data_IF_446597933884
#
_entry.id   IF_446597933884
#
_cell.length_a   1.000
_cell.length_b   1.000
_cell.length_c   1.000
_cell.angle_alpha   90.00
_cell.angle_beta   90.00
_cell.angle_gamma   90.00
#
_symmetry.space_group_name_H-M   'P 1'
#
loop_
_entity.id
_entity.type
_entity.pdbx_description
1 polymer ?
#
# COMPACT_ATOMS: atom_id res chain seq x y z
N UNK A 1 -20.95 -11.22 -25.37
CA UNK A 1 -20.10 -11.51 -24.17
C UNK A 1 -18.81 -12.05 -24.50
N UNK A 2 -17.15 -11.05 -24.18
CA UNK A 2 -16.78 -12.22 -25.01
C UNK A 2 -15.53 -12.92 -23.77
N UNK A 3 -15.66 -13.43 -22.37
CA UNK A 3 -15.62 -14.30 -21.73
C UNK A 3 -16.45 -14.98 -20.80
N UNK A 4 -16.45 -16.30 -21.32
CA UNK A 4 -17.89 -17.23 -19.97
C UNK A 4 -16.89 -17.16 -19.46
N UNK A 5 -17.22 -16.77 -17.69
CA UNK A 5 -16.46 -17.48 -16.79
C UNK A 5 -17.12 -18.85 -15.98
N UNK A 6 -16.07 -19.59 -15.96
CA UNK A 6 -16.13 -21.13 -15.49
C UNK A 6 -16.17 -21.03 -14.04
N UNK A 7 -17.06 -21.96 -13.42
CA UNK A 7 -16.97 -22.10 -12.17
C UNK A 7 -16.11 -22.75 -11.56
N UNK A 8 -15.27 -22.83 -10.25
CA UNK A 8 -14.36 -23.38 -9.73
C UNK A 8 -14.26 -24.47 -9.92
N UNK A 9 -12.91 -25.40 -10.19
CA UNK A 9 -12.92 -26.96 -10.51
C UNK A 9 -13.52 -27.68 -9.72
N UNK A 10 -13.35 -27.51 -8.75
CA UNK A 10 -13.74 -28.33 -7.16
C UNK A 10 -15.21 -27.47 -6.04
N UNK A 11 -15.73 -28.41 -5.81
CA UNK A 11 -16.25 -27.81 -4.58
C UNK A 11 -16.24 -27.23 -3.36
N UNK A 12 -14.77 -26.82 -3.26
CA UNK A 12 -14.73 -26.88 -2.02
C UNK A 12 -13.12 -26.34 -2.27
N UNK A 13 -12.67 -25.36 -0.84
CA UNK A 13 -11.10 -24.59 -1.12
C UNK A 13 -10.24 -25.87 -0.79
N UNK A 14 -10.66 -26.98 -0.57
CA UNK A 14 -9.52 -28.02 0.42
C UNK A 14 -9.07 -28.63 -0.86
N UNK A 15 -7.80 -29.72 -0.66
CA UNK A 15 -7.15 -30.34 -1.54
C UNK A 15 -7.95 -31.36 -1.89
N UNK A 16 -8.89 -32.05 -1.01
CA UNK A 16 -9.48 -33.20 -0.91
C UNK A 16 -11.07 -33.02 -2.01
N UNK A 17 -11.14 -31.68 -2.16
CA UNK A 17 -12.99 -31.46 -2.38
C UNK A 17 -12.91 -32.11 -3.51
N UNK A 18 -14.41 -32.62 -3.47
CA UNK A 18 -15.00 -33.32 -4.93
C UNK A 18 -15.32 -32.74 -6.15
N UNK A 19 -15.02 -32.74 -7.09
CA UNK A 19 -15.16 -32.09 -8.53
C UNK A 19 -16.26 -31.55 -8.30
N UNK A 20 -16.69 -30.44 -8.90
CA UNK A 20 -17.75 -29.16 -9.36
C UNK A 20 -18.48 -29.78 -10.28
N UNK A 21 -19.57 -30.31 -10.02
CA UNK A 21 -20.82 -30.51 -11.13
C UNK A 21 -20.92 -29.55 -11.89
N UNK A 22 -21.02 -27.97 -11.24
CA UNK A 22 -21.17 -26.81 -12.02
C UNK A 22 -20.29 -26.58 -13.16
N UNK A 23 -18.88 -26.91 -12.56
CA UNK A 23 -18.07 -26.61 -13.84
C UNK A 23 -18.17 -27.80 -15.00
N UNK A 24 -18.34 -29.42 -14.42
CA UNK A 24 -18.76 -30.25 -15.57
C UNK A 24 -19.44 -29.66 -16.61
N UNK A 25 -20.64 -28.84 -15.87
CA UNK A 25 -22.04 -28.59 -16.88
C UNK A 25 -21.10 -27.16 -17.29
N UNK A 26 -20.46 -26.36 -17.07
CA UNK A 26 -20.07 -24.95 -17.87
C UNK A 26 -19.08 -25.82 -18.81
N UNK A 27 -18.66 -26.86 -19.00
CA UNK A 27 -17.35 -27.33 -19.53
C UNK A 27 -18.11 -27.83 -21.24
N UNK A 28 -19.36 -28.83 -20.66
CA UNK A 28 -20.22 -29.36 -21.58
C UNK A 28 -20.86 -28.36 -22.20
N UNK A 29 -21.66 -26.97 -21.59
CA UNK A 29 -22.17 -26.42 -22.16
C UNK A 29 -20.58 -25.14 -23.22
N UNK A 30 -19.82 -25.17 -23.05
CA UNK A 30 -18.39 -24.42 -23.85
C UNK A 30 -18.42 -25.79 -24.68
N UNK A 31 -18.43 -27.08 -24.71
CA UNK A 31 -18.51 -27.97 -26.05
C UNK A 31 -19.74 -27.63 -26.87
N UNK A 32 -20.61 -27.70 -26.08
CA UNK A 32 -22.02 -27.49 -26.77
C UNK A 32 -21.98 -25.99 -27.79
N UNK A 33 -21.29 -24.79 -27.42
CA UNK A 33 -21.59 -23.85 -27.43
C UNK A 33 -20.41 -23.72 -28.82
N UNK A 34 -19.24 -24.17 -28.50
CA UNK A 34 -18.30 -24.38 -29.81
C UNK A 34 -18.62 -25.42 -31.03
N UNK A 35 -19.07 -26.24 -31.17
CA UNK A 35 -20.20 -27.54 -31.94
C UNK A 35 -21.08 -26.52 -32.63
N UNK A 36 -22.20 -25.64 -31.78
CA UNK A 36 -22.79 -25.01 -32.20
C UNK A 36 -22.29 -23.94 -33.55
N UNK A 37 -21.63 -22.90 -32.87
CA UNK A 37 -20.53 -22.30 -33.70
C UNK A 37 -20.07 -22.73 -34.72
N UNK A 38 -19.19 -24.05 -34.66
CA UNK A 38 -18.82 -24.88 -35.75
C UNK A 38 -19.95 -25.10 -36.84
N UNK A 39 -20.90 -25.61 -36.43
CA UNK A 39 -22.30 -25.60 -37.32
C UNK A 39 -22.61 -24.66 -38.15
N UNK A 40 -22.50 -23.44 -37.63
CA UNK A 40 -23.19 -22.07 -38.05
C UNK A 40 -22.08 -21.43 -38.67
N UNK A 41 -20.57 -22.13 -38.59
CA UNK A 41 -18.99 -21.52 -39.70
C UNK A 41 -19.89 -22.15 -41.12
N UNK A 42 -20.30 -21.21 -42.11
CA UNK A 42 -20.19 -21.96 -43.29
C UNK A 42 -18.95 -22.44 -44.49
N UNK A 43 -17.61 -21.97 -43.20
CA UNK A 43 -16.82 -22.62 -43.78
C UNK A 43 -16.30 -24.28 -43.32
N UNK A 44 -16.31 -25.11 -43.52
CA UNK A 44 -15.87 -26.50 -43.01
C UNK A 44 -14.28 -25.96 -43.05
N UNK A 45 -13.75 -26.16 -42.20
CA UNK A 45 -12.47 -26.26 -41.90
C UNK A 45 -12.07 -27.56 -41.32
N UNK A 46 -11.38 -28.46 -42.52
CA UNK A 46 -10.58 -29.77 -42.04
C UNK A 46 -10.28 -29.77 -40.87
N UNK A 47 -10.63 -31.03 -39.72
CA UNK A 47 -9.86 -31.14 -38.82
C UNK A 47 -8.15 -31.03 -38.56
N UNK A 48 -7.23 -31.34 -40.09
CA UNK A 48 -6.07 -31.35 -39.98
C UNK A 48 -5.68 -30.15 -39.95
N UNK A 49 -6.29 -29.13 -40.65
CA UNK A 49 -6.01 -27.56 -40.87
C UNK A 49 -6.24 -27.09 -39.29
N UNK A 50 -7.84 -27.07 -39.00
CA UNK A 50 -7.46 -27.02 -37.55
C UNK A 50 -6.81 -27.06 -36.42
N UNK A 51 -5.91 -28.26 -36.61
CA UNK A 51 -5.28 -28.90 -36.18
C UNK A 51 -3.52 -28.42 -36.26
N UNK A 52 -3.41 -28.31 -37.54
CA UNK A 52 -2.30 -27.09 -37.32
C UNK A 52 -2.15 -25.83 -37.42
N UNK A 53 -3.47 -24.74 -37.23
CA UNK A 53 -3.44 -23.82 -36.75
C UNK A 53 -3.54 -23.60 -34.80
N UNK A 54 -3.82 -24.39 -34.36
CA UNK A 54 -3.77 -24.93 -33.01
C UNK A 54 -2.48 -24.99 -32.75
N UNK A 55 -1.73 -25.98 -33.48
CA UNK A 55 -0.40 -26.46 -33.32
C UNK A 55 0.64 -25.20 -33.20
N UNK A 56 -0.02 -24.51 -34.57
CA UNK A 56 0.73 -23.17 -34.36
C UNK A 56 0.79 -22.35 -33.68
N UNK A 57 -0.85 -21.96 -33.09
CA UNK A 57 -0.26 -21.20 -31.93
C UNK A 57 -0.36 -21.16 -30.90
N UNK A 58 -0.07 -22.37 -30.31
CA UNK A 58 0.42 -23.16 -29.34
C UNK A 58 1.86 -23.16 -29.34
N UNK A 59 2.46 -23.50 -30.28
CA UNK A 59 3.88 -23.17 -30.92
C UNK A 59 4.48 -21.58 -30.42
N UNK A 60 3.79 -21.04 -30.86
CA UNK A 60 3.93 -19.71 -31.41
C UNK A 60 3.55 -18.68 -29.55
N UNK A 61 3.17 -19.53 -28.57
CA UNK A 61 2.86 -18.59 -27.62
C UNK A 61 3.34 -19.68 -26.40
N UNK A 62 4.06 -20.96 -26.89
CA UNK A 62 4.90 -22.02 -25.97
C UNK A 62 6.38 -21.81 -26.16
N UNK A 63 6.69 -20.74 -26.90
CA UNK A 63 7.75 -20.38 -27.15
C UNK A 63 8.37 -18.98 -25.85
N UNK A 64 8.34 -19.52 -24.92
CA UNK A 64 9.23 -18.78 -23.39
C UNK A 64 8.28 -17.14 -23.30
N UNK A 65 7.99 -16.49 -24.39
CA UNK A 65 7.50 -15.26 -24.16
C UNK A 65 6.52 -15.06 -23.39
N UNK A 66 5.14 -16.43 -23.60
CA UNK A 66 4.15 -16.14 -22.67
C UNK A 66 4.15 -16.58 -21.37
N UNK A 67 4.98 -17.74 -20.95
CA UNK A 67 4.83 -17.58 -19.39
C UNK A 67 6.00 -16.83 -19.29
N UNK A 68 7.14 -15.71 -20.14
CA UNK A 68 7.69 -14.44 -19.02
C UNK A 68 6.60 -13.18 -19.06
N UNK A 69 6.06 -13.61 -19.89
CA UNK A 69 4.95 -12.48 -20.06
C UNK A 69 4.24 -12.49 -18.56
N UNK A 70 3.47 -13.47 -18.68
CA UNK A 70 2.39 -14.18 -17.13
C UNK A 70 3.36 -13.83 -16.13
N UNK A 71 4.62 -13.87 -15.88
CA UNK A 71 5.95 -13.57 -14.89
C UNK A 71 5.86 -12.58 -14.51
N UNK A 72 6.07 -11.35 -15.55
CA UNK A 72 5.92 -10.30 -15.70
C UNK A 72 5.15 -9.29 -15.44
N UNK A 73 3.60 -9.87 -15.43
CA UNK A 73 2.35 -9.43 -15.69
C UNK A 73 1.72 -9.42 -14.00
N UNK A 74 2.18 -11.22 -13.53
CA UNK A 74 2.26 -11.58 -11.50
C UNK A 74 3.17 -10.02 -10.81
N UNK A 75 4.49 -10.05 -11.04
CA UNK A 75 5.40 -9.12 -10.87
C UNK A 75 5.03 -7.79 -10.99
N UNK A 76 4.41 -7.31 -11.87
CA UNK A 76 3.74 -5.85 -12.50
C UNK A 76 2.67 -6.14 -11.45
N UNK A 77 1.46 -6.87 -10.78
CA UNK A 77 0.33 -6.91 -10.46
C UNK A 77 1.01 -6.53 -8.71
N UNK A 78 2.19 -7.28 -8.43
CA UNK A 78 2.50 -7.78 -6.92
C UNK A 78 3.48 -5.75 -6.78
N UNK A 79 4.05 -5.43 -7.70
CA UNK A 79 4.41 -4.17 -7.81
C UNK A 79 3.51 -3.16 -7.64
N UNK A 80 2.45 -3.27 -8.22
CA UNK A 80 1.11 -2.26 -8.06
C UNK A 80 0.76 -2.28 -6.74
N UNK A 81 0.18 -3.31 -6.34
CA UNK A 81 -0.33 -3.35 -5.06
C UNK A 81 0.11 -3.38 -4.27
N UNK A 82 2.07 -3.61 -4.04
CA UNK A 82 2.82 -2.95 -2.76
C UNK A 82 2.87 -1.83 -2.49
N UNK A 83 2.43 -1.09 -3.84
CA UNK A 83 2.76 0.68 -3.91
C UNK A 83 1.53 1.32 -3.51
N UNK A 84 0.20 0.77 -3.65
CA UNK A 84 -1.13 1.01 -3.06
C UNK A 84 -0.73 0.77 -1.42
N UNK A 85 -0.26 -0.78 -1.10
CA UNK A 85 -0.11 -0.38 0.78
C UNK A 85 0.85 0.46 0.79
N UNK A 86 1.81 0.66 0.39
CA UNK A 86 2.81 1.58 1.14
C UNK A 86 2.59 3.20 0.84
N UNK A 87 1.26 3.30 -0.15
CA UNK A 87 1.07 4.72 -0.45
C UNK A 87 0.11 4.92 0.91
N UNK A 88 -0.99 4.14 1.23
CA UNK A 88 -2.17 3.77 2.05
C UNK A 88 -1.28 4.03 3.96
N UNK A 89 -0.11 2.97 3.76
CA UNK A 89 0.66 3.35 5.42
C UNK A 89 1.30 4.76 5.69
N UNK A 90 2.40 5.51 4.83
CA UNK A 90 2.60 6.78 4.18
C UNK A 90 1.14 7.74 4.74
N UNK A 91 0.14 8.03 4.08
CA UNK A 91 -1.02 8.71 4.17
C UNK A 91 -1.19 8.53 5.81
N UNK A 92 -1.61 7.15 6.20
CA UNK A 92 -1.58 7.26 8.02
C UNK A 92 -0.48 7.55 8.39
N UNK A 93 0.88 7.60 8.38
CA UNK A 93 1.73 8.27 8.76
C UNK A 93 1.84 9.70 8.96
N UNK A 94 1.65 10.50 7.73
CA UNK A 94 1.48 11.46 7.71
C UNK A 94 0.04 11.99 8.46
N UNK A 95 -1.22 11.85 8.21
CA UNK A 95 -2.24 11.78 9.90
C UNK A 95 -1.60 12.25 11.02
N UNK A 96 -0.60 10.40 11.19
CA UNK A 96 -0.41 10.65 12.70
C UNK A 96 0.77 11.93 13.26
N UNK A 97 1.53 12.14 12.55
CA UNK A 97 2.53 13.13 12.50
C UNK A 97 1.87 14.38 12.60
N UNK A 98 0.78 14.87 11.74
CA UNK A 98 -0.24 15.82 11.80
C UNK A 98 -0.72 16.28 12.47
N UNK A 99 -1.22 14.90 13.46
CA UNK A 99 -2.27 15.56 14.76
C UNK A 99 -1.20 15.48 15.95
N UNK A 100 0.41 14.93 15.91
CA UNK A 100 0.92 15.45 16.89
C UNK A 100 1.78 16.88 16.61
N UNK A 101 2.03 16.85 15.55
CA UNK A 101 2.30 18.47 15.01
C UNK A 101 0.99 19.34 15.71
N UNK A 102 -0.21 19.07 15.70
CA UNK A 102 -1.37 20.06 15.77
C UNK A 102 -1.83 20.42 17.56
N UNK A 103 -0.69 19.07 18.23
CA UNK A 103 -1.01 18.77 19.63
C UNK A 103 0.17 19.52 20.25
N UNK A 104 1.11 19.02 19.80
CA UNK A 104 2.60 19.96 20.14
C UNK A 104 2.60 21.72 19.86
N UNK A 105 1.99 21.89 18.95
CA UNK A 105 1.86 23.46 18.68
C UNK A 105 0.61 24.08 19.88
N UNK A 106 -0.07 23.65 19.77
CA UNK A 106 -0.87 23.53 21.02
C UNK A 106 -0.31 24.14 22.73
N UNK A 107 0.20 23.28 22.48
CA UNK A 107 1.43 22.96 23.96
C UNK A 107 2.13 24.33 23.80
N UNK A 108 2.96 24.61 22.70
CA UNK A 108 3.95 25.61 22.35
C UNK A 108 3.07 27.19 22.61
N UNK A 109 1.76 27.31 22.48
CA UNK A 109 0.81 28.17 22.89
C UNK A 109 0.60 28.62 24.21
N UNK A 110 0.00 27.31 24.50
CA UNK A 110 -0.09 27.15 26.24
C UNK A 110 1.40 28.27 26.99
N UNK A 111 1.90 27.33 26.94
CA UNK A 111 3.73 27.52 27.84
C UNK A 111 4.13 28.90 27.53
N UNK A 112 3.94 29.80 26.13
CA UNK A 112 4.82 30.70 25.50
C UNK A 112 4.92 31.64 26.40
N UNK A 113 3.95 32.20 27.26
CA UNK A 113 3.70 33.25 28.23
C UNK A 113 4.99 32.59 29.34
N UNK A 114 5.59 32.15 29.37
CA UNK A 114 6.81 31.67 30.43
C UNK A 114 8.26 31.58 29.49
N UNK A 115 7.93 32.10 28.58
CA UNK A 115 9.63 30.46 27.92
C UNK A 115 11.00 31.85 28.32
N UNK A 116 11.84 31.09 28.37
CA UNK A 116 13.26 31.43 28.33
C UNK A 116 14.43 29.94 27.81
N UNK A 117 15.18 30.44 27.47
CA UNK A 117 15.96 29.89 26.78
C UNK A 117 16.46 27.72 27.31
N UNK A 118 16.18 28.16 29.04
CA UNK A 118 16.17 26.82 29.17
C UNK A 118 15.10 26.10 28.84
N UNK A 119 13.79 26.58 28.94
CA UNK A 119 12.63 26.08 28.90
C UNK A 119 12.18 25.67 27.23
N UNK A 120 13.32 26.10 26.29
CA UNK A 120 13.33 26.51 24.73
C UNK A 120 13.81 24.54 24.51
N UNK A 121 15.37 24.66 25.12
CA UNK A 121 16.25 23.38 24.96
C UNK A 121 15.25 22.12 25.76
N UNK A 122 14.45 22.69 27.02
CA UNK A 122 13.52 21.32 27.50
C UNK A 122 12.30 21.02 26.39
N UNK A 123 11.65 22.06 25.50
CA UNK A 123 10.30 21.83 24.78
C UNK A 123 10.80 20.91 23.33
N UNK A 124 12.12 21.48 22.90
CA UNK A 124 12.51 20.89 21.86
C UNK A 124 13.26 19.50 22.07
N UNK A 125 13.45 19.18 23.19
CA UNK A 125 13.70 17.44 23.83
C UNK A 125 12.49 16.94 24.07
N UNK A 126 11.34 17.44 24.61
CA UNK A 126 9.85 16.77 24.54
C UNK A 126 9.24 16.89 22.77
N UNK A 127 9.42 17.45 22.12
CA UNK A 127 9.21 17.51 20.88
C UNK A 127 9.86 16.27 20.04
N UNK A 128 11.12 16.04 19.75
CA UNK A 128 12.04 14.66 19.85
C UNK A 128 11.16 13.69 20.33
N UNK A 129 10.68 13.30 21.54
CA UNK A 129 10.25 12.32 22.48
C UNK A 129 8.74 12.26 21.36
N UNK A 130 8.35 13.10 21.63
CA UNK A 130 6.61 13.08 21.14
C UNK A 130 6.63 13.17 19.92
N UNK A 131 7.60 12.96 18.64
CA UNK A 131 7.46 12.93 17.32
C UNK A 131 8.15 11.14 17.20
N UNK A 132 8.67 10.42 18.52
CA UNK A 132 8.72 8.95 18.09
C UNK A 132 7.85 8.20 17.59
N UNK A 133 6.55 8.46 16.72
CA UNK A 133 5.77 7.73 16.74
C UNK A 133 5.58 7.09 14.84
N UNK A 134 4.71 5.98 14.34
CA UNK A 134 3.54 5.47 15.24
C UNK A 134 3.70 4.61 16.11
N UNK A 135 5.31 4.70 16.37
CA UNK A 135 5.64 3.37 17.09
C UNK A 135 5.79 3.40 18.86
N UNK A 136 6.05 4.81 19.25
CA UNK A 136 5.90 5.06 20.73
C UNK A 136 5.19 6.24 20.70
N UNK A 137 3.90 6.36 20.99
CA UNK A 137 2.81 7.75 21.45
C UNK A 137 3.05 7.34 22.65
N UNK A 138 3.38 9.35 23.11
CA UNK A 138 3.26 9.38 24.34
C UNK A 138 1.41 10.19 24.62
N UNK A 139 0.41 10.13 23.53
CA UNK A 139 -0.55 10.42 23.92
C UNK A 139 -1.32 9.40 23.81
N UNK A 140 -2.11 9.26 25.27
CA UNK A 140 -3.16 8.36 25.48
C UNK A 140 -4.11 8.07 24.28
N UNK A 141 -4.82 7.03 23.89
CA UNK A 141 -5.70 6.57 22.85
C UNK A 141 -5.56 7.34 21.61
N UNK A 142 -3.97 7.88 21.05
CA UNK A 142 -4.08 8.15 19.79
C UNK A 142 -4.34 7.51 18.33
N UNK A 143 -5.79 7.41 18.01
CA UNK A 143 -6.28 6.64 16.62
C UNK A 143 -5.55 7.30 15.61
N UNK A 144 -4.93 7.77 15.12
CA UNK A 144 -4.42 8.21 14.15
C UNK A 144 -2.77 7.36 14.16
N UNK A 145 -2.10 7.14 15.40
CA UNK A 145 -0.69 6.31 15.51
C UNK A 145 -1.17 5.03 15.59
N UNK A 146 -2.39 4.43 15.98
CA UNK A 146 -3.10 3.25 15.97
C UNK A 146 -3.38 2.83 14.61
N UNK A 147 -4.28 3.67 13.91
CA UNK A 147 -4.45 3.19 12.32
C UNK A 147 -2.78 3.13 11.55
N UNK A 148 -2.22 4.05 11.89
CA UNK A 148 -0.49 4.07 11.00
C UNK A 148 -0.16 2.78 11.51
N UNK A 149 0.17 2.28 12.81
CA UNK A 149 0.74 0.78 13.34
C UNK A 149 -0.35 -0.08 12.77
N UNK A 150 -1.33 -0.55 12.66
CA UNK A 150 -2.65 -1.72 11.97
C UNK A 150 -2.25 -1.57 9.96
N UNK A 151 -2.08 -0.40 10.06
CA UNK A 151 -1.50 -0.54 7.72
C UNK A 151 -0.17 -0.90 8.08
N UNK A 152 0.36 -0.45 8.53
CA UNK A 152 1.88 -0.94 8.61
C UNK A 152 2.29 -2.37 9.03
N UNK A 153 1.60 -2.89 9.95
CA UNK A 153 1.74 -4.53 10.40
C UNK A 153 0.93 -5.17 9.11
N UNK A 154 0.04 -4.99 8.98
CA UNK A 154 -0.58 -5.13 7.90
C UNK A 154 0.33 -5.01 6.39
N UNK A 155 0.82 -4.31 5.80
CA UNK A 155 1.74 -4.21 5.16
C UNK A 155 2.89 -5.63 5.20
N UNK A 156 3.91 -5.24 6.51
CA UNK A 156 4.83 -6.10 6.81
C UNK A 156 3.94 -7.73 6.99
N UNK A 157 3.23 -8.45 7.28
CA UNK A 157 2.34 -9.53 6.86
C UNK A 157 1.95 -9.65 5.33
N UNK A 158 1.99 -8.72 4.68
CA UNK A 158 1.93 -8.64 3.29
C UNK A 158 3.60 -8.96 2.65
N UNK A 159 4.38 -8.56 2.94
CA UNK A 159 5.21 -8.76 2.25
C UNK A 159 6.62 -9.78 2.90
N UNK A 160 5.85 -10.41 4.30
CA UNK A 160 6.79 -11.45 5.36
C UNK A 160 7.70 -12.40 4.63
N UNK A 161 7.23 -12.62 3.27
CA UNK A 161 7.31 -14.51 2.68
C UNK A 161 7.98 -13.58 1.27
N UNK A 162 8.09 -12.78 0.74
CA UNK A 162 8.41 -12.27 -0.23
C UNK A 162 9.58 -11.21 -0.22
N UNK A 163 10.88 -11.51 -1.43
CA UNK A 163 12.03 -10.81 -2.05
C UNK A 163 11.53 -9.14 -1.71
N UNK A 164 10.99 -8.51 -1.97
CA UNK A 164 10.70 -7.14 -1.48
C UNK A 164 10.72 -6.94 -0.26
N UNK A 165 10.66 -7.90 0.52
CA UNK A 165 10.48 -7.26 2.20
C UNK A 165 11.09 -6.07 2.69
N UNK A 166 12.53 -6.71 2.49
CA UNK A 166 13.43 -5.80 3.13
C UNK A 166 13.68 -4.46 2.55
N UNK A 167 13.31 -3.96 1.50
CA UNK A 167 13.07 -2.60 0.28
C UNK A 167 11.95 -2.07 0.74
N UNK A 168 10.74 -2.83 0.89
CA UNK A 168 9.77 -2.02 1.65
C UNK A 168 9.68 -1.80 3.05
N UNK A 169 9.89 -2.63 3.66
CA UNK A 169 10.38 -1.87 5.27
C UNK A 169 11.75 -0.66 5.14
N UNK A 170 12.26 -1.04 4.58
CA UNK A 170 13.29 0.31 4.07
C UNK A 170 12.74 1.76 4.04
N UNK A 171 11.63 1.31 2.78
CA UNK A 171 11.65 2.46 1.99
C UNK A 171 10.80 3.41 2.96
N UNK A 172 9.35 2.48 3.87
CA UNK A 172 8.81 3.15 5.14
C UNK A 172 9.81 3.92 6.25
N UNK A 173 10.70 3.06 6.92
CA UNK A 173 11.38 3.43 7.68
C UNK A 173 12.07 5.26 7.31
N UNK A 174 12.57 5.02 6.51
CA UNK A 174 13.17 6.16 5.55
C UNK A 174 12.24 7.39 5.84
N UNK A 175 11.18 6.92 5.40
CA UNK A 175 9.69 7.55 4.98
C UNK A 175 9.51 8.29 6.77
N UNK A 176 9.20 7.44 7.73
CA UNK A 176 9.09 7.81 8.76
C UNK A 176 10.33 8.83 9.10
N UNK A 177 11.17 8.21 9.21
CA UNK A 177 12.77 9.17 9.36
C UNK A 177 12.65 10.89 9.16
N UNK A 178 12.29 10.79 7.44
CA UNK A 178 12.24 12.16 6.59
C UNK A 178 11.10 12.90 7.36
N UNK A 179 9.90 12.73 7.66
CA UNK A 179 8.51 13.35 8.43
C UNK A 179 8.75 13.35 9.59
N UNK A 180 9.64 13.03 10.45
CA UNK A 180 9.94 13.39 11.44
C UNK A 180 10.83 14.40 12.08
N UNK A 181 11.78 14.27 11.14
CA UNK A 181 12.68 15.25 10.90
C UNK A 181 11.82 16.67 10.20
N UNK A 182 11.40 16.55 9.25
CA UNK A 182 10.14 17.64 8.75
C UNK A 182 9.76 18.21 9.45
N UNK A 183 8.61 17.25 10.48
CA UNK A 183 8.06 17.86 11.67
C UNK A 183 8.81 18.36 12.43
N UNK A 184 9.45 18.08 13.20
CA UNK A 184 10.38 18.88 14.07
C UNK A 184 10.69 20.19 13.99
N UNK A 185 11.41 20.13 12.62
CA UNK A 185 12.00 21.65 11.86
C UNK A 185 11.12 22.52 11.97
N UNK A 186 9.62 22.24 11.40
CA UNK A 186 8.36 23.07 11.39
C UNK A 186 7.93 23.45 12.65
N UNK A 187 8.08 22.66 13.46
CA UNK A 187 8.09 23.04 14.99
C UNK A 187 8.77 23.97 15.86
N UNK A 188 9.86 23.58 15.46
CA UNK A 188 11.08 24.41 16.30
C UNK A 188 11.29 25.71 15.64
N UNK A 189 11.00 25.88 14.08
CA UNK A 189 10.53 27.02 13.37
C UNK A 189 9.36 27.83 14.30
N UNK A 190 8.73 27.55 14.46
CA UNK A 190 7.38 27.94 15.05
C UNK A 190 7.68 28.29 16.15
N UNK A 191 8.07 28.08 16.93
CA UNK A 191 9.01 28.48 18.08
C UNK A 191 9.68 29.25 18.59
N UNK A 192 10.77 29.12 17.50
CA UNK A 192 11.58 30.67 17.18
C UNK A 192 11.42 31.90 16.59
N UNK A 193 10.41 31.44 15.94
CA UNK A 193 9.72 32.81 15.53
C UNK A 193 8.68 33.54 16.57
N UNK A 194 7.67 32.96 17.11
CA UNK A 194 7.37 33.21 18.51
C UNK A 194 8.37 34.26 19.47
N UNK A 195 9.36 33.92 19.92
CA UNK A 195 10.69 34.28 20.41
C UNK A 195 10.84 35.57 19.95
N UNK A 196 11.29 35.18 18.46
CA UNK A 196 11.27 37.15 17.84
C UNK A 196 10.66 37.55 17.78
N UNK A 197 9.36 37.62 18.00
CA UNK A 197 7.70 38.33 17.95
C UNK A 197 8.14 39.42 19.44
N UNK A 198 8.14 38.22 20.27
CA UNK A 198 8.20 38.83 21.74
C UNK A 198 9.24 39.61 22.12
N UNK A 199 10.11 39.54 21.61
CA UNK A 199 12.06 40.74 21.70
C UNK A 199 11.70 41.50 20.96
N UNK A 200 11.04 41.75 20.02
CA UNK A 200 10.64 42.91 19.14
C UNK A 200 9.90 43.68 19.93
N UNK A 201 8.41 43.41 20.28
CA UNK A 201 7.19 43.94 20.94
C UNK A 201 8.03 44.05 22.26
N UNK A 202 8.96 43.73 23.00
CA UNK A 202 9.54 44.57 24.34
C UNK A 202 10.79 45.17 24.06
N UNK A 203 11.59 45.26 23.03
CA UNK A 203 12.14 46.45 22.45
C UNK A 203 11.47 47.56 21.92
N UNK A 204 10.09 47.58 21.28
CA UNK A 204 9.78 48.71 20.82
C UNK A 204 8.75 49.65 21.59
N UNK A 205 8.08 48.98 23.30
CA UNK A 205 7.76 49.10 24.28
C UNK A 205 8.37 49.92 25.30
N UNK A 206 9.69 50.03 24.95
CA UNK A 206 10.44 50.67 25.84
C UNK A 206 11.18 52.28 24.99
#
# INVERSE_FOLDING_TARGET
>A
ELLKQFHPFKNGASTYAPPSEQYHEDVNKLYEDILKACKDLSSKIEFKQWHELVKSYWESVSHEQFAVQFKNVKEMYEFIERREKITKVKEKIDLAFRAHAEWSSKDIRLKIENFNDNLRNDYVKSISENLDIPMRCSIHDCQECENARSEWDSLKNYVEDKDSKNDTLRTINHYIKHAREYTKTTLVQMLDAHQIGEDCTTEFMN
#
